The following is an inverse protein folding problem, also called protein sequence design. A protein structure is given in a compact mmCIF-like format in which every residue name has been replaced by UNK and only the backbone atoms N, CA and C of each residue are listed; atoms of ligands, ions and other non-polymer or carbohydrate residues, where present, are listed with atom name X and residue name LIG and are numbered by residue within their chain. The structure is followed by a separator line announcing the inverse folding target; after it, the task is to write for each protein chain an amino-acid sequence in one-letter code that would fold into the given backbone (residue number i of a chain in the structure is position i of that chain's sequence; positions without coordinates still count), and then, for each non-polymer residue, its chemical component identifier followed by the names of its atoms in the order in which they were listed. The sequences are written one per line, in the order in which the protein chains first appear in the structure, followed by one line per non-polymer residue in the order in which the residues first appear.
data_IF_039196277065
#
_entry.id   IF_039196277065
#
_cell.length_a   1.000
_cell.length_b   1.000
_cell.length_c   1.000
_cell.angle_alpha   90.00
_cell.angle_beta   90.00
_cell.angle_gamma   90.00
#
_symmetry.space_group_name_H-M   'P 1'
#
loop_
_entity.id
_entity.type
_entity.pdbx_description
1 polymer ?
#
# COMPACT_ATOMS: atom_id res chain seq x y z
N UNK A 1 3.62 -2.39 11.98
CA UNK A 1 3.22 -1.90 10.81
C UNK A 1 3.21 -0.68 10.32
N UNK A 2 3.94 -0.42 9.11
CA UNK A 2 3.83 0.44 8.66
C UNK A 2 3.02 0.56 7.24
N UNK A 3 2.71 1.85 7.19
CA UNK A 3 1.51 2.13 6.04
C UNK A 3 1.97 2.53 4.61
N UNK A 4 1.48 2.11 3.62
CA UNK A 4 2.32 2.26 2.30
C UNK A 4 2.10 3.47 2.36
N UNK A 5 3.53 4.18 1.32
CA UNK A 5 3.37 5.33 1.23
C UNK A 5 3.14 5.99 -0.09
N UNK A 6 3.11 7.40 -0.24
CA UNK A 6 2.97 7.97 -1.96
C UNK A 6 4.16 7.25 -2.62
N UNK A 7 3.66 6.47 -3.69
CA UNK A 7 4.68 5.63 -4.39
C UNK A 7 4.88 4.45 -4.75
N UNK A 8 4.02 3.53 -3.25
CA UNK A 8 4.19 2.49 -2.92
C UNK A 8 3.08 1.73 -3.48
N UNK A 9 3.35 0.81 -4.84
CA UNK A 9 2.59 -0.28 -5.27
C UNK A 9 2.29 -1.45 -4.31
N UNK A 10 0.60 -1.05 -3.95
CA UNK A 10 -0.06 -2.17 -3.11
C UNK A 10 -1.35 -3.33 -3.76
N UNK A 11 -1.76 -4.23 -2.94
CA UNK A 11 -2.08 -5.22 -3.51
C UNK A 11 -3.09 -5.38 -2.16
N UNK A 12 -4.47 -4.87 -2.60
CA UNK A 12 -5.76 -4.96 -1.24
C UNK A 12 -6.31 -5.52 -1.61
N UNK A 13 -6.70 -6.83 -0.64
CA UNK A 13 -7.94 -7.68 -1.20
C UNK A 13 -8.85 -6.62 0.12
N UNK A 14 -10.32 -6.19 -0.16
CA UNK A 14 -10.86 -5.87 0.51
C UNK A 14 -12.10 -6.99 1.17
N UNK A 15 -12.85 -6.83 2.02
CA UNK A 15 -13.74 -7.90 2.96
C UNK A 15 -14.76 -8.61 1.96
N UNK A 16 -14.87 -7.55 0.60
CA UNK A 16 -15.84 -8.29 -0.18
C UNK A 16 -15.42 -9.02 -1.43
N UNK A 17 -14.01 -9.18 -0.72
CA UNK A 17 -13.13 -10.20 -1.86
C UNK A 17 -12.71 -9.75 -3.46
N UNK A 18 -12.86 -8.51 -3.38
CA UNK A 18 -12.39 -7.47 -4.54
C UNK A 18 -10.42 -7.03 -3.81
N UNK A 19 -9.95 -7.69 -5.02
CA UNK A 19 -8.43 -6.96 -5.15
C UNK A 19 -8.42 -5.60 -5.86
N UNK A 20 -7.71 -5.32 -5.22
CA UNK A 20 -7.19 -3.25 -6.09
C UNK A 20 -6.29 -3.57 -6.18
N UNK A 21 -5.02 -3.83 -7.42
CA UNK A 21 -4.24 -3.61 -7.31
C UNK A 21 -3.83 -1.98 -7.73
N UNK A 22 -2.98 -1.57 -7.19
CA UNK A 22 -2.62 -0.17 -7.78
C UNK A 22 -1.72 0.99 -6.80
N UNK A 23 -1.10 1.99 -7.73
CA UNK A 23 0.00 2.65 -6.88
C UNK A 23 -1.03 3.79 -5.75
N UNK A 24 -0.40 3.68 -4.69
CA UNK A 24 -0.24 4.96 -3.50
C UNK A 24 -0.76 6.32 -4.07
N UNK A 25 -1.06 7.04 -4.37
CA UNK A 25 -1.00 8.67 -4.87
C UNK A 25 -0.49 9.50 -3.73
N UNK A 26 -1.47 9.04 -2.77
CA UNK A 26 -1.55 10.39 -1.25
C UNK A 26 -2.41 9.23 0.23
N UNK A 27 -1.78 9.71 1.21
CA UNK A 27 -2.06 9.39 2.63
C UNK A 27 -2.42 10.05 3.35
N UNK A 28 -3.45 10.54 4.26
CA UNK A 28 -4.10 11.45 4.66
C UNK A 28 -3.97 10.70 6.42
N UNK A 29 -3.74 9.72 6.77
CA UNK A 29 -3.78 8.92 7.86
C UNK A 29 -5.27 8.19 8.49
N UNK A 30 -6.26 8.69 7.53
CA UNK A 30 -7.35 7.71 8.17
C UNK A 30 -7.34 6.46 7.02
N UNK A 31 -6.38 6.88 5.72
CA UNK A 31 -6.84 5.64 4.42
C UNK A 31 -5.79 6.18 3.55
N UNK A 32 -5.43 5.52 2.28
CA UNK A 32 -5.01 6.26 0.82
C UNK A 32 -5.51 6.03 -0.12
N UNK A 33 -5.58 6.67 -0.68
CA UNK A 33 -5.96 6.66 -2.63
C UNK A 33 -5.02 6.12 -3.25
N UNK A 34 -5.20 4.98 -3.63
CA UNK A 34 -4.91 4.13 -4.39
C UNK A 34 -5.46 4.21 -6.31
N UNK A 35 -4.81 4.70 -7.06
CA UNK A 35 -4.67 4.94 -8.60
C UNK A 35 -4.50 3.19 -9.19
N UNK A 36 -5.65 2.27 -8.76
CA UNK A 36 -5.54 0.84 -9.83
C UNK A 36 -5.42 1.31 -11.45
N UNK A 37 -4.97 0.24 -11.94
CA UNK A 37 -5.29 -0.48 -13.10
C UNK A 37 -6.37 0.49 -14.16
N UNK A 38 -7.56 -0.10 -14.06
CA UNK A 38 -8.99 -0.08 -14.14
C UNK A 38 -9.36 0.83 -13.53
N UNK A 39 -9.27 1.29 -12.19
CA UNK A 39 -10.01 2.24 -11.44
C UNK A 39 -9.10 2.83 -10.31
N UNK A 40 -9.10 4.20 -9.89
CA UNK A 40 -8.36 4.77 -8.49
C UNK A 40 -9.53 4.91 -7.49
N UNK A 41 -9.42 4.12 -6.22
CA UNK A 41 -10.16 4.30 -4.98
C UNK A 41 -9.67 4.54 -3.89
N UNK A 42 -10.33 5.04 -3.06
CA UNK A 42 -10.01 5.44 -1.77
C UNK A 42 -10.14 4.27 -0.86
N UNK A 43 -9.06 4.24 -0.06
CA UNK A 43 -9.24 2.32 0.80
C UNK A 43 -8.94 2.68 2.00
N UNK A 44 -9.74 2.74 3.19
CA UNK A 44 -9.91 3.02 4.43
C UNK A 44 -8.82 2.27 5.21
N UNK A 45 -8.10 2.52 6.36
CA UNK A 45 -7.29 1.59 6.90
C UNK A 45 -7.60 0.41 7.69
N UNK A 46 -8.66 0.63 7.97
CA UNK A 46 -10.02 -0.33 8.62
C UNK A 46 -10.53 -1.36 7.40
N UNK A 47 -10.18 -1.22 6.56
CA UNK A 47 -10.62 -2.23 5.14
C UNK A 47 -9.23 -3.09 4.98
N UNK A 48 -8.25 -2.68 5.67
CA UNK A 48 -6.99 -3.79 5.61
C UNK A 48 -6.95 -4.69 6.54
N UNK A 49 -7.91 -5.53 6.81
CA UNK A 49 -8.26 -6.56 7.60
C UNK A 49 -7.76 -7.43 7.81
N UNK A 50 -5.97 -7.97 6.85
CA UNK A 50 -5.62 -9.13 7.24
C UNK A 50 -4.01 -8.85 6.39
N UNK A 51 -2.60 -9.20 6.56
CA UNK A 51 -1.52 -8.72 6.81
C UNK A 51 -1.18 -8.52 5.55
N UNK A 52 -0.59 -7.20 4.75
CA UNK A 52 -0.02 -6.70 4.11
C UNK A 52 1.21 -7.40 4.16
N UNK A 53 1.69 -8.74 3.97
CA UNK A 53 3.37 -8.88 3.12
C UNK A 53 3.25 -7.71 2.32
N UNK A 54 3.72 -6.30 2.76
CA UNK A 54 4.44 -5.43 2.06
C UNK A 54 5.80 -6.24 1.87
N UNK A 55 5.68 -7.05 0.79
CA UNK A 55 6.82 -7.34 0.27
C UNK A 55 7.74 -6.40 0.19
N UNK A 56 8.66 -6.35 1.29
CA UNK A 56 9.81 -5.36 1.23
C UNK A 56 10.48 -5.62 -0.29
N UNK A 57 10.50 -5.08 -1.09
CA UNK A 57 11.44 -5.40 -1.96
C UNK A 57 12.30 -4.40 -1.66
N UNK A 58 13.34 -5.53 -0.74
CA UNK A 58 14.11 -4.77 0.01
C UNK A 58 15.72 -3.98 -0.73
N UNK A 59 15.29 -2.75 -0.71
CA UNK A 59 16.21 -1.90 -1.35
C UNK A 59 16.82 -2.12 -0.30
N UNK A 60 18.30 -2.68 -1.15
CA UNK A 60 19.57 -2.95 -0.62
C UNK A 60 20.37 -1.68 0.26
N UNK A 61 20.19 -1.80 2.16
CA UNK A 61 20.49 -0.67 2.59
C UNK A 61 22.19 -1.58 2.80
N UNK A 62 23.21 -0.79 2.28
CA UNK A 62 24.54 -1.29 2.98
C UNK A 62 24.84 0.36 2.64
N UNK A 63 24.98 0.92 3.79
CA UNK A 63 25.77 1.75 4.87
C UNK A 63 26.65 2.18 4.25
N UNK A 64 27.04 3.45 4.47
CA UNK A 64 28.00 4.06 4.50
C UNK A 64 27.96 4.10 6.05
N UNK A 65 29.80 3.55 6.36
CA UNK A 65 30.60 4.12 7.50
C UNK A 65 32.15 4.23 7.03
N UNK A 66 32.71 5.23 6.80
CA UNK A 66 33.99 5.65 7.44
C UNK A 66 35.11 5.15 6.27
#
# INVERSE_FOLDING_TARGET
MSLPKPGDSVKITLLNRETIEGVVEWVDGNGFWVKGAQRSRWVPLEALTVPHEAHEVGGKQEQAAE
#
